data_IF_880453212832
#
_entry.id   IF_880453212832
#
_cell.length_a   1.000
_cell.length_b   1.000
_cell.length_c   1.000
_cell.angle_alpha   90.00
_cell.angle_beta   90.00
_cell.angle_gamma   90.00
#
_symmetry.space_group_name_H-M   'P 1'
#
loop_
_entity.id
_entity.type
_entity.pdbx_description
1 polymer ?
#
# COMPACT_ATOMS: atom_id res chain seq x y z
N UNK A 1 -26.20 -6.41 -0.58
CA UNK A 1 -26.16 -5.46 0.75
C UNK A 1 -24.32 -6.29 0.44
N UNK A 2 -23.72 -5.46 1.10
CA UNK A 2 -22.44 -5.62 1.58
C UNK A 2 -22.46 -6.96 2.69
N UNK A 3 -22.14 -7.97 2.55
CA UNK A 3 -22.35 -8.82 3.50
C UNK A 3 -21.25 -8.73 4.48
N UNK A 4 -20.93 -7.83 5.49
CA UNK A 4 -19.56 -7.35 6.60
C UNK A 4 -20.00 -8.83 7.47
N UNK A 5 -21.48 -9.73 7.80
CA UNK A 5 -21.12 -10.94 8.51
C UNK A 5 -19.97 -11.83 7.71
N UNK A 6 -19.91 -11.75 6.55
CA UNK A 6 -19.53 -12.84 5.55
C UNK A 6 -18.05 -12.02 5.85
N UNK A 7 -17.70 -10.88 5.20
CA UNK A 7 -16.01 -10.34 5.09
C UNK A 7 -15.47 -10.80 6.88
N UNK A 8 -16.34 -10.13 7.91
CA UNK A 8 -15.74 -10.49 9.20
C UNK A 8 -15.08 -12.18 9.61
N UNK A 9 -16.24 -13.02 8.80
CA UNK A 9 -15.38 -14.22 9.46
C UNK A 9 -13.85 -14.78 8.00
N UNK A 10 -13.57 -14.14 7.40
CA UNK A 10 -13.17 -14.55 6.55
C UNK A 10 -11.25 -13.12 6.41
N UNK A 11 -11.65 -12.37 7.21
CA UNK A 11 -10.65 -10.23 7.46
C UNK A 11 -10.54 -10.58 8.97
N UNK A 12 -9.35 -10.71 9.90
CA UNK A 12 -9.26 -10.22 10.62
C UNK A 12 -8.41 -8.71 10.51
N UNK A 13 -8.98 -8.52 11.73
CA UNK A 13 -8.60 -6.34 11.91
C UNK A 13 -9.88 -5.85 12.12
N UNK A 14 -9.88 -4.34 11.65
CA UNK A 14 -11.23 -3.56 12.05
C UNK A 14 -11.93 -3.60 10.62
N UNK A 15 -13.34 -3.37 11.26
CA UNK A 15 -14.05 -3.27 9.64
C UNK A 15 -14.93 -1.93 10.14
N UNK A 16 -15.05 -1.03 9.85
CA UNK A 16 -16.04 0.21 10.27
C UNK A 16 -16.86 0.15 8.49
N UNK A 17 -18.30 0.84 8.60
CA UNK A 17 -19.23 1.53 7.89
C UNK A 17 -19.45 2.94 7.82
N UNK A 18 -19.41 3.60 6.63
CA UNK A 18 -19.45 4.82 6.80
C UNK A 18 -18.37 5.98 7.58
N UNK A 19 -17.26 5.15 7.66
CA UNK A 19 -16.03 5.80 8.55
C UNK A 19 -15.46 6.47 7.69
N UNK A 20 -15.39 8.20 8.14
CA UNK A 20 -14.51 9.11 7.50
C UNK A 20 -13.15 8.66 7.12
N UNK A 21 -12.64 8.60 5.88
CA UNK A 21 -10.95 8.32 6.00
C UNK A 21 -10.17 9.44 6.12
N UNK A 22 -10.72 10.43 6.46
CA UNK A 22 -9.78 11.21 7.13
C UNK A 22 -9.77 11.15 8.53
N UNK A 23 -10.30 10.11 9.45
CA UNK A 23 -9.66 9.86 10.95
C UNK A 23 -8.66 8.77 10.71
N UNK A 24 -8.34 8.20 9.37
CA UNK A 24 -7.48 6.96 8.81
C UNK A 24 -6.02 7.55 7.62
N UNK A 25 -6.33 8.50 7.66
CA UNK A 25 -5.28 8.88 6.45
C UNK A 25 -4.26 10.46 6.87
N UNK A 26 -2.84 10.20 6.44
CA UNK A 26 -2.27 11.15 7.28
C UNK A 26 -2.43 12.24 6.33
N UNK A 27 -3.12 12.44 5.43
CA UNK A 27 -3.78 13.75 4.73
C UNK A 27 -4.72 14.94 5.07
N UNK A 28 -5.56 13.70 6.43
CA UNK A 28 -6.75 14.09 7.16
C UNK A 28 -7.66 14.53 6.54
N UNK A 29 -7.92 13.99 5.18
CA UNK A 29 -8.88 14.45 4.38
C UNK A 29 -9.25 13.13 3.36
N UNK A 30 -10.70 13.04 3.38
CA UNK A 30 -11.43 12.01 2.17
C UNK A 30 -12.92 11.79 2.94
N UNK A 31 -14.00 11.62 2.51
CA UNK A 31 -15.42 11.40 3.05
C UNK A 31 -15.33 9.99 3.41
N UNK A 32 -16.64 9.84 3.81
CA UNK A 32 -16.56 8.28 4.34
C UNK A 32 -17.09 7.54 3.25
N UNK A 33 -15.99 6.10 3.63
CA UNK A 33 -17.05 5.02 3.05
C UNK A 33 -17.68 4.24 3.42
N UNK A 34 -18.26 3.78 2.20
CA UNK A 34 -19.40 2.61 2.70
C UNK A 34 -18.80 1.13 3.75
N UNK A 35 -17.48 0.74 3.45
CA UNK A 35 -17.13 -0.35 4.08
C UNK A 35 -15.58 0.25 4.40
N UNK A 36 -14.85 0.50 5.43
CA UNK A 36 -13.73 0.22 5.36
C UNK A 36 -13.00 -0.89 6.40
N UNK A 37 -11.78 -1.10 5.74
CA UNK A 37 -10.95 -2.32 5.86
C UNK A 37 -9.38 -1.98 6.47
N UNK A 38 -9.16 -2.70 7.68
CA UNK A 38 -7.82 -2.30 8.63
C UNK A 38 -7.64 -4.03 8.80
N UNK A 39 -6.97 -4.22 7.80
CA UNK A 39 -6.66 -5.83 8.05
C UNK A 39 -5.41 -5.99 9.17
N UNK A 40 -5.54 -6.94 9.84
CA UNK A 40 -4.57 -7.59 10.92
C UNK A 40 -3.09 -7.55 10.43
N UNK A 41 -2.83 -8.31 9.07
CA UNK A 41 -1.61 -8.39 8.54
C UNK A 41 -1.75 -8.74 7.30
N UNK A 42 -0.40 -9.54 6.36
CA UNK A 42 -0.33 -9.40 5.15
C UNK A 42 -1.60 -10.72 4.46
N UNK A 43 -2.17 -11.60 5.54
CA UNK A 43 -2.86 -12.50 4.94
C UNK A 43 -3.73 -12.19 5.05
N UNK A 44 -4.61 -11.47 5.77
CA UNK A 44 -6.18 -10.68 5.99
C UNK A 44 -5.95 -9.53 4.71
N UNK A 45 -4.87 -8.72 4.62
CA UNK A 45 -5.03 -7.81 3.55
C UNK A 45 -5.32 -8.58 2.26
N UNK A 46 -5.04 -9.77 2.27
CA UNK A 46 -5.08 -10.57 0.86
C UNK A 46 -6.24 -11.37 0.30
N UNK A 47 -7.06 -11.89 1.54
CA UNK A 47 -8.15 -12.32 2.00
C UNK A 47 -9.17 -10.97 1.65
N UNK A 48 -8.96 -9.82 2.25
CA UNK A 48 -9.68 -8.39 1.72
C UNK A 48 -10.16 -8.31 -0.02
N UNK A 49 -8.59 -8.24 -0.46
CA UNK A 49 -8.92 -7.74 -1.69
C UNK A 49 -9.62 -9.06 -2.63
N UNK A 50 -9.44 -10.58 -2.58
CA UNK A 50 -9.99 -11.48 -2.77
C UNK A 50 -11.04 -11.52 -2.83
N UNK A 51 -11.49 -11.22 -1.34
CA UNK A 51 -13.39 -11.48 -1.67
C UNK A 51 -14.21 -10.10 -2.45
N UNK A 52 -13.55 -8.84 -2.52
CA UNK A 52 -13.90 -7.66 -3.06
C UNK A 52 -14.19 -7.87 -4.43
N UNK A 53 -12.82 -8.49 -5.05
CA UNK A 53 -12.63 -9.43 -6.17
C UNK A 53 -13.84 -10.34 -6.52
N UNK A 54 -14.25 -11.42 -5.91
CA UNK A 54 -15.42 -12.21 -5.94
C UNK A 54 -16.18 -11.44 -6.28
N UNK A 55 -16.75 -11.20 -5.33
CA UNK A 55 -17.86 -9.68 -4.91
C UNK A 55 -18.25 -9.43 -6.02
N UNK A 56 -17.31 -9.23 -7.01
CA UNK A 56 -17.68 -7.68 -7.97
C UNK A 56 -17.52 -6.36 -7.38
N UNK A 57 -17.18 -6.04 -5.74
CA UNK A 57 -17.79 -4.85 -5.32
C UNK A 57 -16.51 -3.80 -5.61
N UNK A 58 -16.69 -2.60 -5.70
CA UNK A 58 -15.78 -1.81 -5.98
C UNK A 58 -15.09 -1.36 -4.89
N UNK A 59 -13.87 -1.41 -5.31
CA UNK A 59 -12.35 -1.58 -3.94
C UNK A 59 -11.75 -0.49 -3.87
N UNK A 60 -10.73 0.12 -3.41
CA UNK A 60 -9.33 0.72 -3.23
C UNK A 60 -8.57 0.45 -2.30
N UNK A 61 -7.74 -0.01 -2.71
CA UNK A 61 -6.39 0.19 -1.32
C UNK A 61 -5.95 1.42 -1.39
N UNK A 62 -5.43 1.86 -0.32
CA UNK A 62 -5.27 3.26 0.55
C UNK A 62 -3.77 2.69 0.98
N UNK A 63 -2.60 3.49 1.00
CA UNK A 63 -1.35 3.71 1.46
C UNK A 63 -1.66 4.30 2.72
N UNK A 64 -0.82 5.29 3.35
CA UNK A 64 -1.21 6.25 4.57
C UNK A 64 -1.89 7.21 4.05
N UNK A 65 -2.44 7.27 2.89
CA UNK A 65 -3.44 8.26 1.92
C UNK A 65 -2.77 9.66 1.99
N UNK A 66 -1.31 9.80 2.27
CA UNK A 66 -0.67 11.47 2.27
C UNK A 66 -1.24 12.02 1.12
N UNK A 67 -1.76 11.67 0.12
CA UNK A 67 -2.64 12.05 -1.02
C UNK A 67 -3.75 11.97 -1.29
N UNK A 68 -4.36 11.10 -0.77
CA UNK A 68 -5.99 10.74 -1.01
C UNK A 68 -6.64 12.31 -0.62
N UNK A 69 -7.32 12.63 -1.99
CA UNK A 69 -8.30 13.68 -2.31
C UNK A 69 -9.46 12.98 -3.36
N UNK A 70 -10.72 13.16 -2.76
CA UNK A 70 -11.83 12.41 -3.21
C UNK A 70 -12.77 13.34 -2.93
N UNK A 71 -12.45 14.33 -2.81
CA UNK A 71 -13.67 16.03 -2.75
C UNK A 71 -14.11 15.79 -1.83
N UNK A 72 -13.87 14.95 -0.69
CA UNK A 72 -15.16 14.78 0.57
C UNK A 72 -16.07 14.02 0.16
N UNK A 73 -16.47 13.71 -1.19
CA UNK A 73 -17.55 12.67 -1.21
C UNK A 73 -17.80 11.51 -1.15
N UNK A 74 -16.43 10.91 -0.78
CA UNK A 74 -16.40 9.38 0.06
C UNK A 74 -16.40 8.50 -0.93
N UNK A 75 -16.57 7.43 -0.67
CA UNK A 75 -16.34 6.18 -1.95
C UNK A 75 -17.14 5.26 -1.90
N UNK A 76 -17.82 5.12 -2.66
CA UNK A 76 -18.62 3.69 -2.80
C UNK A 76 -18.21 2.42 -3.35
N UNK A 77 -18.75 1.43 -2.10
CA UNK A 77 -17.61 0.64 -2.03
C UNK A 77 -16.70 0.42 -0.82
N UNK A 78 -15.72 -0.47 -1.12
CA UNK A 78 -15.05 -1.00 0.41
C UNK A 78 -13.71 0.33 0.12
N UNK A 79 -13.16 0.34 1.03
CA UNK A 79 -11.50 0.94 1.01
C UNK A 79 -10.51 -0.08 2.00
N UNK A 80 -9.30 -0.18 1.65
CA UNK A 80 -8.87 -1.36 2.10
C UNK A 80 -7.55 -0.67 2.62
N UNK A 81 -6.92 -0.30 3.88
CA UNK A 81 -5.64 0.20 4.30
C UNK A 81 -4.82 -0.79 4.15
N UNK A 82 -3.55 -0.35 3.49
CA UNK A 82 -2.14 -1.42 3.45
C UNK A 82 -0.98 -0.86 4.27
N UNK A 83 -0.83 0.68 5.07
CA UNK A 83 0.51 0.72 6.09
C UNK A 83 0.45 -0.23 6.95
N UNK A 84 -0.75 -0.50 7.65
CA UNK A 84 -0.62 -1.52 9.00
C UNK A 84 -0.31 -2.80 8.83
N UNK A 85 -0.76 -3.38 7.57
CA UNK A 85 -0.77 -4.97 7.41
C UNK A 85 0.22 -5.15 6.32
N UNK A 86 1.02 -4.07 5.72
CA UNK A 86 1.87 -4.65 4.87
C UNK A 86 3.42 -3.77 5.58
N UNK A 87 3.34 -3.00 6.49
CA UNK A 87 4.87 -2.41 7.00
C UNK A 87 6.09 -3.54 7.32
N UNK A 88 7.04 -2.87 7.62
CA UNK A 88 8.26 -3.78 7.76
C UNK A 88 9.27 -4.05 6.59
N UNK A 89 10.35 -3.75 6.96
CA UNK A 89 11.79 -3.49 6.66
C UNK A 89 12.66 -4.49 7.01
N UNK A 90 13.22 -4.95 6.43
CA UNK A 90 14.54 -5.79 6.59
C UNK A 90 15.78 -5.69 5.82
N UNK A 91 17.19 -5.52 6.22
CA UNK A 91 17.87 -5.73 5.44
C UNK A 91 18.95 -7.15 5.22
N UNK A 92 19.30 -7.55 4.00
CA UNK A 92 19.27 -9.21 4.33
C UNK A 92 19.97 -9.20 2.96
N UNK A 93 21.40 -9.45 2.82
CA UNK A 93 22.51 -10.39 1.80
C UNK A 93 22.73 -9.01 0.98
N UNK A 94 22.53 -7.79 1.08
CA UNK A 94 23.01 -6.50 0.23
C UNK A 94 21.97 -6.09 0.06
N UNK A 95 20.40 -6.36 0.28
CA UNK A 95 18.94 -6.07 0.10
C UNK A 95 18.15 -5.65 1.08
N UNK A 96 17.05 -4.62 0.53
CA UNK A 96 15.93 -3.92 1.44
C UNK A 96 15.06 -4.57 1.51
N UNK A 97 14.42 -5.40 1.83
CA UNK A 97 13.37 -5.91 1.42
C UNK A 97 11.80 -4.67 2.38
N UNK A 98 11.08 -4.37 1.48
CA UNK A 98 10.25 -3.26 2.13
C UNK A 98 8.56 -3.90 2.37
N UNK A 99 7.90 -4.22 3.48
CA UNK A 99 6.47 -3.96 2.55
C UNK A 99 6.01 -3.13 1.83
N UNK A 100 4.88 -2.98 1.36
CA UNK A 100 4.61 -2.00 0.18
C UNK A 100 3.39 -0.85 1.28
N UNK A 101 2.97 -1.27 2.78
CA UNK A 101 2.46 -0.29 3.82
C UNK A 101 3.46 0.44 4.51
N UNK A 102 4.96 -0.15 4.33
CA UNK A 102 6.56 0.61 5.35
C UNK A 102 6.26 2.32 4.99
N UNK A 103 6.41 3.24 5.96
CA UNK A 103 6.24 4.49 5.65
C UNK A 103 8.19 5.17 4.50
N UNK A 104 8.05 6.08 3.80
CA UNK A 104 8.99 6.05 3.11
C UNK A 104 10.79 6.63 3.57
N UNK A 105 9.79 6.90 5.51
CA UNK A 105 10.86 7.42 6.43
C UNK A 105 11.72 6.57 7.05
N UNK A 106 11.13 5.61 6.79
CA UNK A 106 11.48 4.14 7.68
C UNK A 106 12.54 3.00 6.94
N UNK A 107 12.49 3.70 5.32
CA UNK A 107 13.37 3.43 4.32
C UNK A 107 14.87 3.43 5.15
N UNK A 108 15.91 2.32 4.88
CA UNK A 108 17.23 2.50 5.39
C UNK A 108 18.05 3.49 4.71
N UNK A 109 19.05 4.33 5.52
CA UNK A 109 19.60 5.42 4.88
C UNK A 109 20.68 4.36 4.10
N UNK A 110 21.41 3.33 4.32
CA UNK A 110 22.01 2.31 2.87
C UNK A 110 21.64 2.79 1.67
N UNK A 111 20.43 2.75 1.73
CA UNK A 111 19.97 3.20 0.23
C UNK A 111 20.41 4.25 -0.73
N UNK A 112 21.13 5.27 0.34
CA UNK A 112 21.63 6.38 -0.39
C UNK A 112 20.53 7.37 -1.44
N UNK A 113 19.33 7.46 -1.27
CA UNK A 113 18.49 7.93 -1.73
C UNK A 113 18.63 9.28 -1.17
N UNK A 114 18.60 10.37 -2.25
CA UNK A 114 18.24 11.90 -2.03
C UNK A 114 17.36 11.97 -0.99
N UNK A 115 18.73 13.11 -0.02
CA UNK A 115 18.61 13.86 0.86
C UNK A 115 16.93 15.00 1.05
N UNK A 116 16.57 15.55 -0.37
CA UNK A 116 15.78 15.92 -0.41
C UNK A 116 14.67 15.66 -0.65
N UNK A 117 13.85 14.83 -0.11
CA UNK A 117 12.61 14.73 0.02
C UNK A 117 11.72 15.95 1.00
N UNK A 118 10.77 16.30 -0.21
CA UNK A 118 9.89 17.51 0.59
C UNK A 118 9.00 16.82 1.99
N UNK A 119 9.19 17.09 3.12
CA UNK A 119 8.00 16.76 4.44
C UNK A 119 7.05 16.10 4.05
N UNK A 120 6.37 16.34 3.13
CA UNK A 120 4.65 15.69 2.46
C UNK A 120 4.95 14.10 1.64
N UNK A 121 6.28 14.21 1.50
CA UNK A 121 6.57 12.44 0.55
C UNK A 121 7.40 11.54 1.45
N UNK A 122 7.69 11.95 2.79
CA UNK A 122 8.18 10.92 3.57
C UNK A 122 7.20 10.74 4.31
N UNK A 123 6.22 11.24 4.13
CA UNK A 123 4.27 10.73 5.11
C UNK A 123 4.04 9.80 4.36
N UNK A 124 4.69 9.38 2.59
CA UNK A 124 4.13 8.39 1.83
C UNK A 124 4.72 6.81 2.34
N UNK A 125 3.62 5.68 1.92
CA UNK A 125 4.03 4.32 1.73
C UNK A 125 5.21 4.45 0.80
N UNK A 126 5.78 2.99 0.71
CA UNK A 126 6.37 2.58 -0.39
C UNK A 126 5.72 2.17 -1.74
N UNK A 127 4.56 1.29 -0.86
CA UNK A 127 3.54 0.77 -2.36
C UNK A 127 2.92 2.38 -3.12
N UNK A 128 2.95 2.97 -1.99
CA UNK A 128 2.13 4.38 -3.03
C UNK A 128 2.88 4.91 -4.04
N UNK A 129 4.32 5.17 -3.16
CA UNK A 129 5.65 5.97 -4.10
C UNK A 129 5.53 4.95 -5.34
N UNK A 130 5.78 3.89 -5.39
CA UNK A 130 6.29 3.21 -6.71
C UNK A 130 4.73 2.78 -7.72
N UNK A 131 3.37 3.14 -6.93
CA UNK A 131 2.60 3.27 -7.61
C UNK A 131 2.30 4.64 -8.64
N UNK A 132 2.69 5.79 -7.91
CA UNK A 132 2.46 6.83 -8.34
C UNK A 132 3.42 7.56 -9.13
N UNK A 133 4.51 6.81 -8.99
CA UNK A 133 5.62 7.25 -9.84
C UNK A 133 6.29 9.24 -10.32
N UNK A 134 5.57 9.65 -8.97
CA UNK A 134 5.30 10.73 -8.95
C UNK A 134 5.62 12.16 -8.75
N UNK A 135 7.81 11.71 -8.48
CA UNK A 135 8.58 12.53 -8.08
C UNK A 135 9.67 12.14 -8.65
N UNK A 136 11.08 12.64 -8.47
CA UNK A 136 12.19 12.92 -8.90
C UNK A 136 12.57 11.56 -7.71
N UNK A 137 12.59 11.66 -6.52
CA UNK A 137 12.78 10.31 -5.42
C UNK A 137 12.20 9.18 -5.87
N UNK A 138 11.04 9.06 -6.14
CA UNK A 138 10.12 7.92 -6.14
C UNK A 138 10.78 7.21 -7.49
N UNK A 139 10.96 7.78 -8.49
CA UNK A 139 12.06 7.39 -10.08
C UNK A 139 13.30 6.56 -9.70
N UNK A 140 13.64 7.72 -7.96
CA UNK A 140 15.21 6.43 -8.19
C UNK A 140 15.34 5.56 -7.05
N UNK A 141 14.20 5.70 -6.28
CA UNK A 141 13.51 4.83 -5.52
C UNK A 141 13.38 3.37 -6.21
N UNK A 142 13.03 3.61 -7.19
CA UNK A 142 12.13 2.65 -8.64
C UNK A 142 13.08 2.08 -9.16
N UNK A 143 14.45 3.12 -9.72
CA UNK A 143 15.25 2.78 -9.90
C UNK A 143 16.46 1.63 -9.45
N UNK A 144 16.19 1.32 -8.00
CA UNK A 144 17.08 0.69 -7.29
C UNK A 144 16.17 -0.86 -7.06
N UNK A 145 15.08 -0.44 -7.68
CA UNK A 145 14.07 -2.12 -7.20
C UNK A 145 14.41 -3.30 -8.13
N UNK A 146 14.97 -4.25 -7.51
CA UNK A 146 15.38 -5.67 -8.13
C UNK A 146 14.08 -6.71 -8.15
N UNK A 147 13.31 -6.63 -7.24
CA UNK A 147 11.99 -6.97 -7.93
C UNK A 147 10.98 -6.47 -7.12
N UNK A 148 9.24 -6.83 -7.24
CA UNK A 148 8.24 -6.89 -6.84
C UNK A 148 7.54 -7.64 -6.84
N UNK A 149 6.87 -8.03 -5.38
CA UNK A 149 5.79 -8.99 -5.25
C UNK A 149 4.49 -8.22 -5.32
N UNK A 150 4.06 -8.78 -5.98
CA UNK A 150 2.15 -8.30 -6.84
C UNK A 150 1.20 -9.34 -6.41
N UNK A 151 -0.08 -9.15 -6.07
CA UNK A 151 -1.10 -9.91 -5.34
C UNK A 151 -1.91 -9.57 -6.33
N UNK A 152 -2.57 -10.73 -7.64
CA UNK A 152 -3.84 -10.69 -8.48
C UNK A 152 -4.42 -12.09 -7.99
N UNK A 153 -5.57 -12.18 -7.89
CA UNK A 153 -6.78 -13.22 -8.05
C UNK A 153 -6.13 -14.19 -7.40
N UNK A 154 -5.62 -13.92 -6.31
CA UNK A 154 -5.12 -14.75 -4.85
C UNK A 154 -3.81 -14.99 -5.00
N UNK A 155 -2.87 -15.02 -6.06
CA UNK A 155 -2.25 -15.45 -6.63
C UNK A 155 -0.73 -14.41 -6.16
N UNK A 156 -0.01 -14.23 -5.36
CA UNK A 156 1.60 -13.55 -4.95
C UNK A 156 2.36 -13.88 -6.26
N UNK A 157 2.90 -13.44 -6.64
CA UNK A 157 4.47 -13.51 -7.38
C UNK A 157 5.23 -12.20 -7.75
N UNK A 158 6.41 -13.31 -8.03
CA UNK A 158 7.55 -11.66 -8.06
C UNK A 158 7.89 -11.60 -9.40
N UNK A 159 8.16 -10.16 -9.54
CA UNK A 159 8.20 -9.80 -11.07
C UNK A 159 9.63 -8.73 -11.15
N UNK A 160 10.43 -8.54 -12.57
CA UNK A 160 11.05 -7.29 -12.42
C UNK A 160 10.53 -6.70 -12.35
N UNK A 161 10.90 -4.99 -12.08
CA UNK A 161 10.09 -3.81 -12.26
C UNK A 161 9.69 -3.37 -13.42
N UNK A 162 9.24 -4.04 -14.44
CA UNK A 162 8.97 -3.36 -16.01
C UNK A 162 7.58 -3.09 -15.72
N UNK A 163 7.00 -2.72 -14.80
CA UNK A 163 5.63 -2.11 -14.61
C UNK A 163 4.82 -3.50 -13.69
N UNK A 164 3.57 -2.68 -13.04
CA UNK A 164 2.72 -3.65 -12.74
C UNK A 164 1.13 -3.09 -13.52
N UNK A 165 0.61 -4.08 -13.87
CA UNK A 165 -1.36 -4.21 -14.24
C UNK A 165 -2.36 -3.48 -13.58
N UNK A 166 -3.36 -3.07 -14.32
CA UNK A 166 -4.68 -2.80 -13.84
C UNK A 166 -5.07 -3.88 -12.47
N UNK A 167 -5.32 -3.85 -11.57
CA UNK A 167 -5.93 -4.54 -10.75
C UNK A 167 -4.62 -5.37 -9.54
N UNK A 168 -3.34 -5.12 -10.36
CA UNK A 168 -2.52 -5.83 -9.42
C UNK A 168 -1.85 -5.00 -7.99
N UNK A 169 -2.10 -5.53 -7.13
CA UNK A 169 -1.38 -4.63 -5.79
C UNK A 169 0.13 -5.29 -5.04
N UNK A 170 0.64 -3.90 -5.18
CA UNK A 170 2.26 -4.43 -4.50
C UNK A 170 1.90 -4.61 -3.37
N UNK A 171 2.61 -5.99 -3.05
CA UNK A 171 2.88 -6.27 -1.40
C UNK A 171 4.02 -6.28 -0.92
N UNK A 172 5.28 -6.44 -1.61
CA UNK A 172 6.62 -6.21 -0.99
C UNK A 172 7.38 -5.90 -2.33
N UNK A 173 8.56 -4.92 -1.71
CA UNK A 173 9.26 -4.80 -3.01
C UNK A 173 11.01 -4.78 -2.53
N UNK A 174 11.67 -5.60 -3.08
CA UNK A 174 13.57 -5.79 -2.68
C UNK A 174 13.61 -4.32 -3.61
N UNK A 175 14.94 -3.63 -2.76
CA UNK A 175 15.79 -2.93 -3.17
C UNK A 175 17.34 -3.25 -3.40
N UNK A 176 17.83 -3.65 -4.17
CA UNK A 176 19.39 -3.36 -4.37
C UNK A 176 20.27 -2.58 -3.66
N UNK A 177 21.09 -2.42 -2.71
CA UNK A 177 21.93 -1.92 -2.26
C UNK A 177 23.20 -1.55 -2.83
N UNK A 178 23.14 -0.56 -3.51
CA UNK A 178 24.03 0.47 -4.45
C UNK A 178 26.01 0.00 -3.56
N UNK A 179 26.77 -0.44 -3.73
CA UNK A 179 27.99 -0.33 -3.54
C UNK A 179 28.69 0.46 -3.05
N UNK A 180 28.52 0.91 -2.03
CA UNK A 180 29.67 2.24 -1.97
C UNK A 180 30.61 2.28 -2.22
N UNK A 181 31.23 2.75 -3.53
CA UNK A 181 32.63 3.27 -4.22
C UNK A 181 32.98 4.44 -3.01
#
# INVERSE_FOLDING_TARGET
>A
MLGLKELRQHVRGDLHIGEPLADHTVARRGGPADVLVIPEGKADFCRSILYFQKSDQPFRVVGTGSRLNDGGAGFRGAVILSHRALQGVSVTAGRVIAGAGTLLSDLPLEMALPEALPERHTEGSVGGALSMRCCSFCSELYGQVEWLELFRNGEARRVKPDGFGEGEVILSVAFRLGRKS
#
